data_IF_766130607972
#
_entry.id   IF_766130607972
#
_cell.length_a   1.000
_cell.length_b   1.000
_cell.length_c   1.000
_cell.angle_alpha   90.00
_cell.angle_beta   90.00
_cell.angle_gamma   90.00
#
_symmetry.space_group_name_H-M   'P 1'
#
loop_
_entity.id
_entity.type
_entity.pdbx_description
1 polymer ?
#
# COMPACT_ATOMS: atom_id res chain seq x y z
N UNK A 1 -2.49 23.87 25.89
CA UNK A 1 -3.26 22.76 25.15
C UNK A 1 -4.61 23.54 24.74
N UNK A 2 -5.58 24.75 25.08
CA UNK A 2 -6.94 25.04 24.65
C UNK A 2 -6.30 25.92 23.40
N UNK A 3 -5.17 26.05 22.69
CA UNK A 3 -5.21 27.08 21.71
C UNK A 3 -5.09 26.39 20.39
N UNK A 4 -4.85 24.51 20.64
CA UNK A 4 -4.60 23.67 19.62
C UNK A 4 -6.01 23.38 19.06
N UNK A 5 -7.09 23.46 20.06
CA UNK A 5 -8.58 22.47 20.03
C UNK A 5 -9.67 23.80 18.74
N UNK A 6 -8.92 25.14 18.96
CA UNK A 6 -9.50 26.29 18.16
C UNK A 6 -9.14 26.23 16.83
N UNK A 7 -8.03 25.88 16.29
CA UNK A 7 -7.78 25.79 15.07
C UNK A 7 -8.27 24.62 14.56
N UNK A 8 -8.12 23.51 14.90
CA UNK A 8 -8.71 22.25 14.43
C UNK A 8 -10.36 22.29 14.17
N UNK A 9 -10.88 23.21 15.03
CA UNK A 9 -12.42 23.39 15.29
C UNK A 9 -12.40 24.46 14.14
N UNK A 10 -11.48 25.06 13.61
CA UNK A 10 -11.82 25.98 12.54
C UNK A 10 -11.58 25.15 11.32
N UNK A 11 -10.98 24.44 11.56
CA UNK A 11 -11.01 23.58 9.72
C UNK A 11 -12.22 22.25 9.24
N UNK A 12 -12.55 22.17 10.72
CA UNK A 12 -13.56 21.23 10.69
C UNK A 12 -15.33 21.95 10.08
N UNK A 13 -15.32 23.36 10.22
CA UNK A 13 -16.34 24.08 10.35
C UNK A 13 -16.39 25.10 8.39
N UNK A 14 -15.57 24.97 8.09
CA UNK A 14 -15.08 25.14 6.43
C UNK A 14 -15.34 24.80 5.38
N UNK A 15 -15.92 23.63 5.50
CA UNK A 15 -16.67 22.55 4.77
C UNK A 15 -15.96 21.50 4.60
N UNK A 16 -16.73 20.21 5.36
CA UNK A 16 -16.32 18.72 5.28
C UNK A 16 -15.81 18.34 3.86
N UNK A 17 -16.46 18.48 2.97
CA UNK A 17 -16.37 18.48 1.55
C UNK A 17 -15.17 18.93 1.11
N UNK A 18 -14.19 20.04 1.41
CA UNK A 18 -12.92 20.40 1.05
C UNK A 18 -11.59 19.40 2.04
N UNK A 19 -12.11 18.83 2.92
CA UNK A 19 -11.03 18.12 3.47
C UNK A 19 -10.73 16.50 3.34
N UNK A 20 -12.38 16.54 2.52
CA UNK A 20 -12.24 15.15 2.17
C UNK A 20 -11.68 15.49 0.43
N UNK A 21 -12.32 15.88 -0.29
CA UNK A 21 -11.54 15.89 -1.47
C UNK A 21 -9.74 16.31 -1.71
N UNK A 22 -9.52 16.80 -0.12
CA UNK A 22 -8.17 17.09 0.01
C UNK A 22 -7.03 15.64 0.04
N UNK A 23 -7.95 14.76 0.09
CA UNK A 23 -7.48 13.33 0.45
C UNK A 23 -8.05 12.30 -0.46
N UNK A 24 -8.99 12.36 -1.44
CA UNK A 24 -9.45 11.37 -1.98
C UNK A 24 -9.05 11.58 -3.80
N UNK A 25 -8.43 12.25 -3.97
CA UNK A 25 -7.94 12.71 -5.57
C UNK A 25 -9.02 12.41 -6.51
N UNK A 26 -9.67 13.46 -6.87
CA UNK A 26 -10.74 13.19 -7.97
C UNK A 26 -11.60 14.18 -7.53
N UNK A 27 -11.72 15.27 -8.19
CA UNK A 27 -12.67 16.44 -8.98
C UNK A 27 -12.04 17.86 -8.67
N UNK A 28 -11.51 18.14 -10.01
CA UNK A 28 -11.34 19.65 -9.93
C UNK A 28 -10.91 19.95 -11.50
N UNK A 29 -11.59 19.72 -12.51
CA UNK A 29 -11.47 20.61 -13.64
C UNK A 29 -12.69 21.48 -13.23
N UNK A 30 -12.20 22.61 -13.62
CA UNK A 30 -12.64 24.13 -13.61
C UNK A 30 -13.00 24.81 -12.37
N UNK A 31 -11.31 25.63 -11.77
CA UNK A 31 -11.56 27.01 -11.37
C UNK A 31 -10.29 27.59 -10.98
N UNK A 32 -9.51 28.71 -11.68
CA UNK A 32 -8.40 28.96 -11.36
C UNK A 32 -8.18 29.66 -9.32
N UNK A 33 -9.28 29.62 -9.16
CA UNK A 33 -9.83 30.20 -7.87
C UNK A 33 -9.32 29.23 -6.54
N UNK A 34 -9.35 28.19 -7.37
CA UNK A 34 -9.40 26.86 -6.20
C UNK A 34 -7.82 26.62 -6.19
N UNK A 35 -6.80 26.81 -6.93
CA UNK A 35 -5.75 26.26 -7.47
C UNK A 35 -4.60 27.43 -6.86
N UNK A 36 -5.30 28.78 -6.47
CA UNK A 36 -4.65 29.55 -5.36
C UNK A 36 -4.74 29.24 -3.84
N UNK A 37 -6.18 29.39 -3.32
CA UNK A 37 -6.60 28.63 -1.94
C UNK A 37 -5.49 27.50 -1.76
N UNK A 38 -5.56 26.42 -2.39
CA UNK A 38 -5.04 25.34 -2.51
C UNK A 38 -2.92 25.65 -1.90
N UNK A 39 -2.47 26.46 -3.13
CA UNK A 39 -1.15 26.78 -2.72
C UNK A 39 -1.29 27.52 -1.26
N UNK A 40 -1.30 28.22 -0.87
CA UNK A 40 -1.84 28.86 0.36
C UNK A 40 -2.40 28.38 1.55
N UNK A 41 -2.90 27.49 1.18
CA UNK A 41 -3.34 26.11 2.35
C UNK A 41 -2.72 25.06 2.80
N UNK A 42 -1.45 24.44 1.23
CA UNK A 42 -0.90 23.72 1.66
C UNK A 42 0.76 24.42 2.44
N UNK A 43 0.41 25.36 2.15
CA UNK A 43 1.37 25.86 3.29
C UNK A 43 1.53 26.07 4.71
N UNK A 44 -0.01 26.36 5.11
CA UNK A 44 -0.20 26.69 6.34
C UNK A 44 -0.80 25.03 7.23
N UNK A 45 -0.53 24.05 6.76
CA UNK A 45 -0.83 22.83 7.67
C UNK A 45 0.55 22.48 8.45
N UNK A 46 0.82 22.55 9.75
CA UNK A 46 1.96 22.40 10.33
C UNK A 46 2.55 20.88 9.89
N UNK A 47 3.98 20.85 9.97
CA UNK A 47 4.69 19.24 10.32
C UNK A 47 4.27 18.61 10.85
N UNK A 48 3.68 18.95 12.17
CA UNK A 48 3.20 18.08 13.20
C UNK A 48 1.83 17.63 13.27
N UNK A 49 0.89 17.80 12.33
CA UNK A 49 -0.14 17.70 11.82
C UNK A 49 -0.50 16.74 10.44
N UNK A 50 0.79 16.98 10.00
CA UNK A 50 1.08 16.04 8.56
C UNK A 50 1.48 14.53 9.39
N UNK A 51 2.53 14.98 9.95
CA UNK A 51 3.08 13.69 11.13
C UNK A 51 1.90 13.00 11.97
N UNK A 52 0.89 13.83 12.62
CA UNK A 52 -0.16 12.99 13.52
C UNK A 52 -1.00 12.16 12.66
N UNK A 53 -1.45 13.06 11.14
CA UNK A 53 -2.09 12.69 10.54
C UNK A 53 -1.71 11.01 9.64
N UNK A 54 -0.28 11.16 9.30
CA UNK A 54 0.68 9.85 8.84
C UNK A 54 0.31 8.92 9.60
N UNK A 55 1.06 8.87 10.79
CA UNK A 55 0.61 8.09 12.05
C UNK A 55 -0.54 7.76 12.06
N UNK A 56 -1.78 7.88 12.27
CA UNK A 56 -3.11 7.65 12.27
C UNK A 56 -3.45 7.00 11.11
N UNK A 57 -3.30 7.28 9.84
CA UNK A 57 -3.31 6.12 8.53
C UNK A 57 -2.44 5.54 7.88
N UNK A 58 -1.32 5.62 8.57
CA UNK A 58 -0.05 4.12 8.38
C UNK A 58 0.29 3.64 9.67
N UNK A 59 0.00 2.08 9.46
CA UNK A 59 0.38 1.27 10.53
C UNK A 59 1.50 0.18 9.40
N UNK A 60 2.54 -0.02 10.73
CA UNK A 60 3.54 -1.04 9.55
C UNK A 60 3.56 -2.34 11.11
N UNK A 61 4.28 -3.30 10.66
CA UNK A 61 4.69 -4.05 11.75
C UNK A 61 5.89 -4.62 11.40
N UNK A 62 6.41 -5.42 11.74
CA UNK A 62 7.99 -6.03 11.33
C UNK A 62 7.69 -6.69 10.00
N UNK A 63 6.76 -7.05 9.51
CA UNK A 63 6.64 -7.63 8.17
C UNK A 63 5.82 -6.70 6.87
N UNK A 64 5.20 -6.22 7.14
CA UNK A 64 4.33 -5.38 6.67
C UNK A 64 3.74 -3.73 6.71
N UNK A 65 3.33 -3.33 5.79
CA UNK A 65 3.22 -2.11 5.92
C UNK A 65 1.34 -1.90 5.35
N UNK A 66 0.54 -0.93 6.29
CA UNK A 66 -0.29 -0.74 6.25
C UNK A 66 -0.93 0.80 6.04
N UNK A 67 -1.93 1.03 4.89
CA UNK A 67 -2.20 2.89 4.56
C UNK A 67 -3.13 2.45 4.01
N UNK A 68 -4.27 3.87 3.45
CA UNK A 68 -4.86 3.84 3.22
C UNK A 68 -4.78 4.99 1.71
N UNK A 69 -3.57 5.33 1.36
CA UNK A 69 -2.90 5.97 0.41
C UNK A 69 -1.84 5.33 -0.15
N UNK A 70 -2.00 4.45 -1.26
CA UNK A 70 -1.31 3.41 -1.99
C UNK A 70 -0.60 4.59 -3.00
N UNK A 71 -0.41 6.03 -3.43
CA UNK A 71 -0.07 6.60 -4.28
C UNK A 71 1.18 7.16 -3.74
N UNK A 72 0.93 7.55 -2.43
CA UNK A 72 2.23 8.20 -2.00
C UNK A 72 3.91 6.95 -2.50
N UNK A 73 3.48 6.03 -1.93
CA UNK A 73 4.59 5.19 -2.34
C UNK A 73 4.87 5.06 -3.95
N UNK A 74 4.19 5.60 -4.89
CA UNK A 74 4.21 5.11 -5.95
C UNK A 74 5.35 6.02 -6.93
N UNK A 75 5.55 7.52 -6.00
CA UNK A 75 6.27 8.69 -6.43
C UNK A 75 7.82 8.41 -6.11
N UNK A 76 8.03 7.32 -5.66
CA UNK A 76 9.46 7.04 -5.59
C UNK A 76 10.68 6.41 -6.87
N UNK A 77 11.82 7.38 -6.98
CA UNK A 77 12.35 6.79 -8.06
C UNK A 77 12.93 5.62 -7.85
N UNK A 78 13.02 4.32 -9.15
CA UNK A 78 13.68 2.91 -9.29
C UNK A 78 12.67 2.22 -8.63
N UNK A 79 11.39 2.43 -8.16
CA UNK A 79 10.49 1.11 -8.17
C UNK A 79 9.90 0.27 -8.91
N UNK A 80 9.89 -1.10 -8.55
CA UNK A 80 8.53 -1.91 -9.08
C UNK A 80 7.37 -1.80 -8.46
N UNK A 81 6.41 -1.84 -8.64
CA UNK A 81 5.20 -1.31 -7.89
C UNK A 81 4.07 -2.50 -8.68
N UNK A 82 4.05 -3.08 -8.19
CA UNK A 82 2.62 -4.79 -8.52
C UNK A 82 1.46 -4.36 -7.81
N UNK A 83 0.38 -3.74 -8.02
CA UNK A 83 -1.06 -3.03 -7.85
C UNK A 83 -1.72 -4.35 -8.04
N UNK A 84 -2.24 -5.60 -6.76
CA UNK A 84 -3.16 -6.15 -6.31
C UNK A 84 -5.10 -5.38 -6.18
N UNK A 85 -5.57 -5.20 -7.32
CA UNK A 85 -6.89 -3.76 -7.04
C UNK A 85 -8.24 -5.16 -7.38
N UNK A 86 -8.19 -6.25 -7.51
CA UNK A 86 -9.29 -7.03 -7.82
C UNK A 86 -9.67 -8.16 -6.77
N UNK A 87 -10.77 -8.33 -6.12
CA UNK A 87 -10.94 -9.79 -5.52
C UNK A 87 -10.73 -10.88 -5.86
N UNK A 88 -9.64 -11.12 -5.90
CA UNK A 88 -8.97 -12.65 -5.60
C UNK A 88 -9.62 -13.66 -4.98
N UNK A 89 -10.56 -14.42 -5.62
CA UNK A 89 -11.29 -15.61 -4.75
C UNK A 89 -10.56 -16.60 -5.04
N UNK A 90 -9.64 -17.36 -6.06
CA UNK A 90 -9.11 -18.53 -5.75
C UNK A 90 -7.77 -17.95 -5.83
N UNK A 91 -7.04 -19.34 -5.58
CA UNK A 91 -5.47 -19.54 -5.98
C UNK A 91 -5.07 -19.40 -7.54
N UNK A 92 -5.29 -20.17 -8.45
CA UNK A 92 -5.58 -19.67 -9.77
C UNK A 92 -5.25 -17.99 -10.06
N UNK A 93 -6.94 -17.93 -9.92
CA UNK A 93 -6.78 -16.08 -10.28
C UNK A 93 -5.53 -15.18 -9.67
N UNK A 94 -5.58 -15.48 -8.38
CA UNK A 94 -4.19 -14.50 -7.60
C UNK A 94 -2.69 -14.81 -8.44
N UNK A 95 -2.70 -16.42 -8.91
CA UNK A 95 -1.06 -16.54 -9.03
C UNK A 95 -1.06 -15.92 -10.60
N UNK A 96 -2.32 -16.47 -11.86
CA UNK A 96 -2.33 -15.70 -13.01
C UNK A 96 -1.91 -14.17 -12.95
N UNK A 97 -2.65 -13.44 -11.96
CA UNK A 97 -2.22 -12.19 -11.66
C UNK A 97 -0.45 -11.40 -11.19
N UNK A 98 -0.02 -12.57 -10.45
CA UNK A 98 1.18 -12.84 -10.15
C UNK A 98 1.97 -13.01 -11.16
N UNK A 99 1.51 -13.69 -11.96
CA UNK A 99 2.41 -14.25 -13.02
C UNK A 99 2.28 -12.95 -14.20
N UNK A 100 1.34 -12.70 -14.69
CA UNK A 100 1.01 -11.16 -15.39
C UNK A 100 1.83 -10.06 -14.94
N UNK A 101 1.82 -9.43 -13.44
CA UNK A 101 2.18 -8.28 -13.26
C UNK A 101 3.77 -8.26 -12.62
N UNK A 102 4.46 -8.92 -12.08
CA UNK A 102 5.41 -9.82 -12.30
C UNK A 102 6.77 -10.11 -13.18
N UNK A 103 5.95 -10.35 -14.67
CA UNK A 103 6.38 -11.11 -15.49
C UNK A 103 7.10 -11.94 -15.19
N UNK A 104 6.47 -12.84 -14.37
CA UNK A 104 7.24 -14.31 -13.87
C UNK A 104 7.68 -14.94 -15.17
N UNK A 105 8.82 -15.61 -15.39
CA UNK A 105 9.23 -16.78 -16.63
C UNK A 105 8.05 -17.78 -16.63
N UNK A 106 8.14 -18.08 -18.57
CA UNK A 106 7.88 -19.29 -18.60
C UNK A 106 7.30 -20.73 -18.09
N UNK A 107 8.46 -20.88 -17.14
CA UNK A 107 8.52 -22.03 -16.59
C UNK A 107 7.80 -21.73 -14.88
N UNK A 108 6.87 -20.77 -14.72
CA UNK A 108 6.23 -20.62 -13.49
C UNK A 108 5.28 -21.80 -13.47
N UNK A 109 4.97 -22.14 -12.14
CA UNK A 109 4.44 -23.46 -11.79
C UNK A 109 2.92 -23.69 -11.25
N UNK A 110 2.25 -22.24 -11.37
CA UNK A 110 1.33 -22.02 -11.15
C UNK A 110 0.58 -22.46 -9.60
N UNK A 111 1.52 -22.58 -8.83
CA UNK A 111 1.36 -22.88 -7.28
C UNK A 111 1.60 -22.29 -6.19
N UNK A 112 1.36 -22.54 -5.05
CA UNK A 112 1.84 -21.67 -4.04
C UNK A 112 3.99 -21.85 -3.91
N UNK A 113 4.29 -23.17 -4.26
CA UNK A 113 5.67 -23.51 -3.91
C UNK A 113 6.10 -22.55 -5.04
N UNK A 114 5.44 -22.88 -6.22
CA UNK A 114 6.16 -22.06 -7.37
C UNK A 114 6.23 -20.31 -7.51
N UNK A 115 5.23 -19.60 -6.88
CA UNK A 115 4.74 -18.30 -5.98
C UNK A 115 6.04 -17.91 -5.02
N UNK A 116 6.46 -18.52 -4.35
CA UNK A 116 7.41 -18.91 -3.07
C UNK A 116 8.85 -18.67 -4.05
N UNK A 117 9.09 -19.80 -4.77
CA UNK A 117 10.14 -19.89 -5.84
C UNK A 117 11.01 -18.40 -6.51
N UNK A 118 9.45 -17.70 -7.05
CA UNK A 118 10.01 -16.81 -8.05
C UNK A 118 9.89 -15.53 -6.68
N UNK A 119 9.29 -15.46 -6.02
CA UNK A 119 9.42 -14.13 -5.08
C UNK A 119 10.99 -14.19 -4.52
N UNK A 120 11.71 -15.64 -4.57
CA UNK A 120 13.07 -15.22 -4.07
C UNK A 120 13.93 -15.08 -5.17
N UNK A 121 13.49 -15.03 -6.12
CA UNK A 121 14.55 -14.67 -7.40
C UNK A 121 14.29 -13.38 -8.03
N UNK A 122 14.19 -12.66 -8.19
CA UNK A 122 14.13 -11.52 -8.98
C UNK A 122 14.97 -11.04 -9.77
N UNK A 123 15.84 -12.05 -10.70
CA UNK A 123 16.81 -11.50 -11.57
C UNK A 123 16.55 -10.75 -12.59
N UNK A 124 15.12 -11.03 -13.47
CA UNK A 124 14.43 -10.32 -14.50
C UNK A 124 13.84 -9.26 -14.44
N UNK A 125 13.88 -8.63 -13.15
CA UNK A 125 13.44 -7.30 -12.72
C UNK A 125 14.77 -6.09 -12.17
N UNK A 126 14.59 -5.12 -12.48
CA UNK A 126 16.04 -4.73 -12.52
C UNK A 126 16.04 -3.35 -11.79
N UNK A 127 14.84 -3.22 -11.04
CA UNK A 127 14.49 -2.58 -9.89
C UNK A 127 15.02 -3.18 -8.96
N UNK A 128 15.60 -1.84 -7.78
CA UNK A 128 15.85 -3.13 -6.20
C UNK A 128 14.85 -3.14 -5.48
N UNK A 129 13.70 -1.87 -6.10
CA UNK A 129 12.95 -2.02 -4.77
C UNK A 129 11.63 -2.26 -5.68
N UNK A 130 11.28 -3.57 -4.73
CA UNK A 130 9.94 -3.89 -5.43
C UNK A 130 8.75 -4.34 -4.17
N UNK A 131 7.50 -3.57 -4.97
CA UNK A 131 6.46 -3.06 -4.00
C UNK A 131 5.10 -3.94 -4.51
N UNK A 132 4.73 -4.82 -3.56
CA UNK A 132 3.48 -5.66 -3.39
C UNK A 132 2.25 -4.95 -2.72
N UNK A 133 1.34 -4.34 -3.34
CA UNK A 133 0.23 -3.23 -2.87
C UNK A 133 -0.68 -3.92 -2.97
N UNK A 134 -1.65 -4.16 -2.15
CA UNK A 134 -3.16 -4.66 -2.03
C UNK A 134 -3.68 -3.82 -1.63
N UNK A 135 -4.86 -3.01 -2.43
CA UNK A 135 -5.37 -2.35 -2.38
C UNK A 135 -7.16 -3.13 -1.87
N UNK A 136 -7.01 -4.46 -2.13
CA UNK A 136 -8.25 -5.54 -1.79
C UNK A 136 -7.45 -6.55 -1.49
N UNK A 137 -7.90 -7.20 0.03
CA UNK A 137 -7.01 -8.08 0.64
C UNK A 137 -7.83 -9.54 0.14
N UNK A 138 -6.78 -10.66 -0.83
CA UNK A 138 -7.68 -11.48 -1.56
C UNK A 138 -8.69 -11.93 -1.16
N UNK A 139 -9.90 -12.40 -1.23
CA UNK A 139 -11.17 -13.64 -0.19
C UNK A 139 -10.99 -14.88 -0.22
N UNK A 140 -9.05 -15.57 -0.50
CA UNK A 140 -9.16 -17.38 -0.99
C UNK A 140 -9.83 -17.53 0.37
N UNK A 141 -9.97 -18.55 0.43
CA UNK A 141 -10.22 -19.68 1.77
C UNK A 141 -9.38 -19.48 2.65
N UNK A 142 -9.65 -19.80 3.80
CA UNK A 142 -8.74 -19.27 5.09
C UNK A 142 -7.20 -20.30 5.08
N UNK A 143 -7.35 -21.33 4.45
CA UNK A 143 -6.04 -21.88 4.60
C UNK A 143 -5.30 -21.43 4.02
N UNK A 144 -5.71 -21.29 2.09
CA UNK A 144 -5.39 -20.66 1.20
C UNK A 144 -4.81 -19.18 1.18
N UNK A 145 -5.34 -18.31 2.24
CA UNK A 145 -5.26 -16.70 2.20
C UNK A 145 -3.99 -17.10 3.57
N UNK A 146 -3.83 -17.88 4.57
CA UNK A 146 -2.80 -18.16 5.08
C UNK A 146 -1.64 -18.41 4.75
N UNK A 147 -1.39 -19.49 3.86
CA UNK A 147 -0.32 -20.14 2.91
C UNK A 147 0.10 -18.67 2.30
N UNK A 148 -0.57 -18.00 1.57
CA UNK A 148 -0.26 -17.29 0.65
C UNK A 148 0.33 -15.70 1.61
N UNK A 149 -0.19 -15.24 2.89
CA UNK A 149 0.51 -14.51 3.91
C UNK A 149 1.74 -14.68 4.26
N UNK A 150 1.79 -15.88 4.39
CA UNK A 150 2.86 -16.91 5.26
C UNK A 150 4.12 -16.31 3.78
N UNK A 151 4.03 -16.80 2.76
CA UNK A 151 4.80 -17.06 1.64
C UNK A 151 4.82 -15.60 1.39
N UNK A 152 4.67 -14.37 1.80
CA UNK A 152 4.54 -12.84 1.84
C UNK A 152 5.93 -12.47 2.82
N UNK A 153 5.53 -13.10 4.01
CA UNK A 153 6.28 -12.72 5.45
C UNK A 153 7.75 -13.50 5.13
N UNK A 154 7.81 -14.82 4.63
CA UNK A 154 9.03 -14.92 4.20
C UNK A 154 9.86 -14.62 3.54
N UNK A 155 9.32 -14.15 2.32
CA UNK A 155 10.10 -13.53 1.38
C UNK A 155 10.56 -12.33 1.44
N UNK A 156 9.63 -11.49 2.54
CA UNK A 156 10.12 -10.27 3.15
C UNK A 156 11.13 -10.45 4.09
N UNK A 157 11.16 -11.70 4.28
CA UNK A 157 12.08 -12.09 5.69
C UNK A 157 13.37 -12.31 4.87
N UNK A 158 13.55 -12.95 3.73
CA UNK A 158 13.94 -13.19 2.54
C UNK A 158 15.04 -12.41 2.28
N UNK A 159 14.61 -11.39 1.98
CA UNK A 159 15.17 -10.04 0.75
C UNK A 159 16.00 -9.24 2.23
N UNK A 160 15.47 -9.46 3.17
CA UNK A 160 16.46 -8.56 4.14
C UNK A 160 17.45 -8.56 4.55
N UNK A 161 17.89 -10.30 4.19
CA UNK A 161 19.56 -11.05 4.46
C UNK A 161 20.36 -11.09 2.63
N UNK A 162 19.52 -10.29 1.79
CA UNK A 162 20.65 -9.67 0.40
C UNK A 162 20.34 -7.95 0.40
N UNK A 163 21.09 -8.14 -0.25
CA UNK A 163 21.26 -6.31 -0.91
C UNK A 163 20.81 -6.32 -2.43
N UNK A 164 20.72 -7.07 -3.44
CA UNK A 164 20.21 -7.62 -4.34
C UNK A 164 19.06 -6.57 -4.75
N UNK A 165 17.64 -7.20 -3.84
CA UNK A 165 16.37 -6.46 -4.02
C UNK A 165 16.13 -6.18 -2.63
N UNK A 166 14.90 -4.86 -2.37
CA UNK A 166 14.41 -4.25 -1.32
C UNK A 166 12.67 -4.95 -1.65
N UNK A 167 12.27 -6.02 -0.60
CA UNK A 167 10.77 -5.98 -1.12
C UNK A 167 9.80 -6.15 0.00
N UNK A 168 8.88 -5.20 -0.05
CA UNK A 168 8.03 -4.33 0.72
C UNK A 168 6.23 -4.85 0.53
N UNK A 169 5.92 -4.81 1.10
CA UNK A 169 4.01 -5.52 1.17
C UNK A 169 3.24 -4.38 2.04
N UNK A 170 2.29 -3.88 1.14
CA UNK A 170 1.67 -3.06 1.78
C UNK A 170 0.17 -3.76 1.71
N UNK A 171 -0.81 -3.05 2.77
CA UNK A 171 -2.35 -3.64 2.67
C UNK A 171 -3.01 -2.38 3.17
N UNK A 172 -4.31 -2.51 2.96
CA UNK A 172 -5.32 -1.39 3.31
C UNK A 172 -5.01 -1.27 4.75
N UNK A 173 -5.42 -0.30 5.16
CA UNK A 173 -5.43 -0.06 6.68
C UNK A 173 -6.82 -1.05 7.47
N UNK A 174 -7.62 -1.24 6.74
CA UNK A 174 -9.15 -1.48 7.51
C UNK A 174 -8.48 -3.26 7.44
N UNK A 175 -7.49 -3.68 6.65
CA UNK A 175 -7.38 -5.29 6.78
C UNK A 175 -6.03 -5.60 7.95
N UNK A 176 -5.83 -4.78 8.17
CA UNK A 176 -4.59 -4.94 9.60
C UNK A 176 -5.28 -6.17 10.43
N UNK A 177 -6.44 -5.76 11.10
CA UNK A 177 -6.77 -6.80 11.97
C UNK A 177 -6.92 -8.34 11.22
N UNK A 178 -7.07 -8.43 10.15
CA UNK A 178 -7.45 -9.59 9.65
C UNK A 178 -5.91 -10.50 9.34
N UNK A 179 -5.25 -9.58 8.55
CA UNK A 179 -3.63 -9.91 8.23
C UNK A 179 -3.12 -10.52 9.65
N UNK A 180 -3.39 -9.35 10.82
CA UNK A 180 -2.86 -10.14 12.08
C UNK A 180 -3.07 -11.29 12.47
N UNK A 181 -4.74 -11.62 11.92
CA UNK A 181 -5.24 -12.38 13.18
C UNK A 181 -4.80 -14.18 12.15
N UNK A 182 -3.81 -13.92 10.55
CA UNK A 182 -3.79 -14.94 10.17
C UNK A 182 -2.20 -15.32 10.34
N UNK A 183 -1.34 -14.36 10.43
CA UNK A 183 -0.11 -14.87 10.98
C UNK A 183 0.31 -15.04 12.12
N UNK A 184 -0.47 -14.39 13.15
CA UNK A 184 -0.22 -14.40 14.89
C UNK A 184 -1.09 -15.53 15.25
#
# INVERSE_FOLDING_TARGET
MYIFLTKAVCLTKLHPTIYIKYFFGNLLEDCEREKKLFSEYKRCVDKEIIEFLRKKYYMKTEEFDFTNDINEIENGNNLYVVKLNNNYTTEEELLNEYYSLLQFPLYFGFNWDALYDCLEDFHWIKQKNIIICHEILPQLKKNDLKIYLEILHDTVIHWRKYEEHNFNVYFNLKDYNTVQQVIG
#
